data_IF_016984454468
#
_entry.id   IF_016984454468
#
_cell.length_a   1.000
_cell.length_b   1.000
_cell.length_c   1.000
_cell.angle_alpha   90.00
_cell.angle_beta   90.00
_cell.angle_gamma   90.00
#
_symmetry.space_group_name_H-M   'P 1'
#
loop_
_entity.id
_entity.type
_entity.pdbx_description
1 polymer ?
#
# COMPACT_ATOMS: atom_id res chain seq x y z
N UNK A 1 20.45 -22.21 1.43
CA UNK A 1 20.22 -21.88 2.94
C UNK A 1 19.02 -21.01 3.20
N UNK A 2 18.08 -21.94 3.56
CA UNK A 2 16.56 -21.00 3.23
C UNK A 2 16.87 -19.71 3.98
N UNK A 3 17.02 -18.00 3.27
CA UNK A 3 17.44 -17.02 4.54
C UNK A 3 16.11 -17.07 5.18
N UNK A 4 16.04 -16.69 6.62
CA UNK A 4 15.01 -16.71 7.47
C UNK A 4 14.71 -15.39 8.04
N UNK A 5 13.61 -15.35 7.39
CA UNK A 5 12.82 -13.98 7.23
C UNK A 5 12.95 -13.09 8.81
N UNK A 6 13.43 -12.08 8.71
CA UNK A 6 13.27 -11.23 9.86
C UNK A 6 12.47 -11.44 10.85
N UNK A 7 12.81 -11.35 12.17
CA UNK A 7 10.85 -11.21 13.35
C UNK A 7 9.92 -10.22 12.63
N UNK A 8 10.51 -8.96 12.70
CA UNK A 8 9.68 -7.45 12.12
C UNK A 8 8.86 -7.82 11.10
N UNK A 9 9.37 -8.65 9.96
CA UNK A 9 8.96 -8.74 8.96
C UNK A 9 7.81 -9.96 8.81
N UNK A 10 7.95 -10.86 9.57
CA UNK A 10 6.90 -12.07 10.14
C UNK A 10 5.71 -11.50 10.73
N UNK A 11 5.79 -10.73 11.53
CA UNK A 11 5.08 -10.20 12.67
C UNK A 11 4.11 -9.15 11.74
N UNK A 12 4.61 -8.71 10.82
CA UNK A 12 4.09 -7.90 9.73
C UNK A 12 3.12 -8.53 8.67
N UNK A 13 3.51 -9.49 8.30
CA UNK A 13 2.53 -11.00 7.46
C UNK A 13 1.74 -11.08 8.30
N UNK A 14 2.08 -11.70 9.64
CA UNK A 14 0.79 -12.59 9.92
C UNK A 14 0.00 -11.57 10.68
N UNK A 15 0.25 -10.32 11.11
CA UNK A 15 -1.04 -9.45 11.49
C UNK A 15 -1.70 -8.93 9.85
N UNK A 16 -1.16 -8.82 9.01
CA UNK A 16 -1.45 -8.55 7.95
C UNK A 16 -2.85 -9.32 7.13
N UNK A 17 -1.43 -10.56 6.78
CA UNK A 17 -2.32 -11.93 5.94
C UNK A 17 -2.65 -12.64 6.58
N UNK A 18 -1.98 -13.16 7.50
CA UNK A 18 -2.60 -13.94 8.67
C UNK A 18 -1.28 -15.15 8.39
N UNK A 19 -1.81 -16.66 9.17
CA UNK A 19 -0.69 -17.74 9.13
C UNK A 19 -0.69 -18.60 7.38
N UNK A 20 0.17 -19.03 6.54
CA UNK A 20 0.00 -19.77 5.96
C UNK A 20 -0.98 -21.31 6.16
N UNK A 21 -2.01 -21.22 5.31
CA UNK A 21 -3.15 -22.25 6.25
C UNK A 21 -3.96 -21.77 7.15
N UNK A 22 -3.60 -20.35 7.31
CA UNK A 22 -5.32 -20.22 7.95
C UNK A 22 -6.36 -19.84 6.86
N UNK A 23 -7.84 -19.62 8.02
CA UNK A 23 -9.01 -19.55 6.97
C UNK A 23 -8.99 -17.85 6.54
N UNK A 24 -8.16 -17.13 6.65
CA UNK A 24 -8.17 -15.59 6.28
C UNK A 24 -6.68 -15.69 5.42
N UNK A 25 -5.47 -16.54 5.29
CA UNK A 25 -4.59 -16.85 4.38
C UNK A 25 -5.15 -16.84 2.72
N UNK A 26 -4.50 -15.80 1.96
CA UNK A 26 -4.81 -15.87 0.75
C UNK A 26 -6.52 -15.53 0.33
N UNK A 27 -7.21 -14.71 1.42
CA UNK A 27 -8.64 -13.95 1.60
C UNK A 27 -8.57 -12.93 1.60
N UNK A 28 -9.66 -12.09 1.23
CA UNK A 28 -9.86 -10.62 1.14
C UNK A 28 -10.28 -10.36 2.73
N UNK A 29 -9.84 -9.15 3.68
CA UNK A 29 -9.78 -8.66 4.81
C UNK A 29 -10.56 -7.69 4.78
N UNK A 30 -11.62 -7.91 5.23
CA UNK A 30 -12.97 -6.45 5.64
C UNK A 30 -11.82 -4.73 6.21
N UNK A 31 -10.85 -5.67 7.17
CA UNK A 31 -9.99 -4.79 7.83
C UNK A 31 -8.90 -4.01 7.35
N UNK A 32 -8.83 -4.26 5.76
CA UNK A 32 -8.26 -3.30 5.10
C UNK A 32 -8.31 -2.44 4.95
N UNK A 33 -9.90 -2.08 4.51
CA UNK A 33 -10.69 -1.15 3.52
C UNK A 33 -11.61 -0.51 4.23
N UNK A 34 -11.80 -0.58 5.84
CA UNK A 34 -12.48 -0.52 6.63
C UNK A 34 -11.86 0.48 7.95
N UNK A 35 -12.40 1.77 8.03
CA UNK A 35 -11.73 2.33 8.88
C UNK A 35 -12.30 1.70 10.20
N UNK A 36 -11.34 1.31 11.50
CA UNK A 36 -11.20 1.03 12.79
C UNK A 36 -10.58 1.37 13.59
N UNK A 37 -11.01 2.00 14.54
CA UNK A 37 -10.12 2.65 15.83
C UNK A 37 -9.11 1.45 16.53
N UNK A 38 -10.13 0.77 16.95
CA UNK A 38 -9.63 -0.75 17.43
C UNK A 38 -8.11 -1.49 16.36
N UNK A 39 -8.46 -1.52 15.40
CA UNK A 39 -7.18 -1.96 14.71
C UNK A 39 -6.26 -1.07 14.22
N UNK A 40 -6.78 -0.12 13.41
CA UNK A 40 -5.44 0.82 13.71
C UNK A 40 -4.56 1.14 15.07
N UNK A 41 -5.32 1.32 16.57
CA UNK A 41 -4.66 1.46 18.08
C UNK A 41 -3.73 -0.16 17.78
N UNK A 42 -4.30 -1.46 17.36
CA UNK A 42 -3.55 -1.96 17.55
C UNK A 42 -2.23 -2.13 16.45
N UNK A 43 -2.18 -1.75 15.27
CA UNK A 43 -1.06 -1.14 14.57
C UNK A 43 0.09 -0.41 15.10
N UNK A 44 -0.96 0.92 15.64
CA UNK A 44 -0.08 1.67 15.92
C UNK A 44 0.98 0.83 17.57
N UNK A 45 0.01 0.39 18.15
CA UNK A 45 0.57 -0.32 19.40
C UNK A 45 1.70 -1.35 19.03
N UNK A 46 1.82 -2.32 17.71
CA UNK A 46 2.30 -3.33 17.60
C UNK A 46 3.43 -2.72 16.83
N UNK A 47 3.72 -1.98 15.59
CA UNK A 47 4.57 -1.45 14.92
C UNK A 47 4.97 -0.19 14.46
N UNK A 48 4.49 1.19 15.31
CA UNK A 48 4.75 1.84 15.38
C UNK A 48 6.88 2.21 15.48
N UNK A 49 7.29 1.49 15.87
CA UNK A 49 8.49 1.74 16.70
C UNK A 49 9.28 1.04 15.36
N UNK A 50 8.63 -0.34 14.80
CA UNK A 50 9.18 -0.83 13.55
C UNK A 50 9.20 0.32 12.51
N UNK A 51 7.88 0.92 11.99
CA UNK A 51 8.07 2.24 11.02
C UNK A 51 9.01 3.09 11.44
N UNK A 52 8.94 3.63 12.75
CA UNK A 52 9.82 4.62 13.03
C UNK A 52 11.24 4.87 12.41
N UNK A 53 12.10 3.05 12.60
CA UNK A 53 13.53 2.51 12.66
C UNK A 53 13.26 2.56 11.12
N UNK A 54 12.20 1.88 10.15
CA UNK A 54 12.09 2.18 8.93
C UNK A 54 12.20 3.49 8.34
N UNK A 55 11.14 4.58 8.36
CA UNK A 55 11.03 5.70 7.87
C UNK A 55 12.69 7.01 8.12
N UNK A 56 13.51 6.53 9.33
CA UNK A 56 14.48 7.50 9.22
C UNK A 56 15.56 6.60 8.36
N UNK A 57 15.33 5.00 7.76
CA UNK A 57 16.27 5.01 6.88
C UNK A 57 17.46 4.13 7.30
N UNK A 58 16.97 3.43 8.35
CA UNK A 58 17.52 2.52 9.32
C UNK A 58 17.98 1.30 7.92
N UNK A 59 18.89 0.19 7.70
CA UNK A 59 19.59 -0.55 7.18
C UNK A 59 18.36 -1.73 6.78
N UNK A 60 18.43 -1.80 5.20
CA UNK A 60 17.36 -2.87 5.17
C UNK A 60 17.52 -4.15 5.16
N UNK A 61 17.17 -4.95 6.20
CA UNK A 61 17.52 -6.73 5.79
C UNK A 61 16.32 -7.49 5.58
N UNK A 62 15.25 -7.14 5.71
CA UNK A 62 14.14 -7.35 4.63
C UNK A 62 13.60 -7.57 3.78
N UNK A 63 13.96 -6.41 2.83
CA UNK A 63 14.01 -6.68 1.29
C UNK A 63 14.58 -7.66 0.33
N UNK A 64 15.45 -8.95 1.37
CA UNK A 64 16.20 -9.26 0.47
C UNK A 64 15.23 -10.54 0.26
N UNK A 65 14.50 -11.49 0.70
CA UNK A 65 13.44 -12.18 0.04
C UNK A 65 12.07 -11.53 -0.27
N UNK A 66 11.26 -12.00 -1.78
CA UNK A 66 9.95 -11.20 -1.86
C UNK A 66 8.87 -11.19 -0.86
N UNK A 67 8.73 -11.78 0.22
CA UNK A 67 7.77 -11.89 1.61
C UNK A 67 7.91 -10.86 2.53
N UNK A 68 10.16 -10.90 2.28
CA UNK A 68 10.24 -9.36 3.35
C UNK A 68 10.15 -8.39 3.29
N UNK A 69 10.02 -8.03 1.43
CA UNK A 69 10.13 -6.90 0.86
C UNK A 69 8.62 -6.31 1.13
N UNK A 70 7.80 -7.60 0.36
CA UNK A 70 6.13 -7.03 0.84
C UNK A 70 6.37 -7.10 2.32
N UNK A 71 6.19 -7.15 3.32
CA UNK A 71 6.37 -7.17 5.19
C UNK A 71 6.73 -5.20 4.98
N UNK A 72 7.89 -4.92 4.21
CA UNK A 72 8.18 -3.56 4.39
C UNK A 72 7.27 -2.71 3.75
N UNK A 73 6.71 -3.20 2.09
CA UNK A 73 5.80 -2.23 1.57
C UNK A 73 4.87 -2.27 2.46
N UNK A 74 4.18 -3.39 2.70
CA UNK A 74 3.16 -3.02 4.11
C UNK A 74 3.12 -2.24 5.40
N UNK A 75 4.11 -2.54 5.91
CA UNK A 75 4.94 -1.20 6.91
C UNK A 75 5.02 0.55 6.61
N UNK A 76 5.54 0.57 5.06
CA UNK A 76 5.77 2.09 4.70
C UNK A 76 4.40 2.18 4.22
N UNK A 77 3.34 1.86 3.84
CA UNK A 77 2.42 2.29 2.61
C UNK A 77 0.92 1.97 3.65
N UNK A 78 0.79 0.75 4.06
CA UNK A 78 0.08 0.50 4.57
C UNK A 78 -0.53 1.19 6.16
N UNK A 79 0.26 0.70 6.60
CA UNK A 79 0.39 1.05 8.34
C UNK A 79 0.26 2.43 8.43
N UNK A 80 1.56 3.41 7.74
CA UNK A 80 0.83 4.95 8.11
C UNK A 80 -0.34 5.57 7.93
N UNK A 81 -1.25 5.18 7.09
CA UNK A 81 -2.48 5.44 6.60
C UNK A 81 -3.72 5.08 7.62
N UNK A 82 -3.30 4.06 8.46
CA UNK A 82 -4.09 3.39 9.81
C UNK A 82 -3.40 4.17 10.68
N UNK A 83 -1.85 4.02 11.20
CA UNK A 83 -1.46 4.57 12.61
C UNK A 83 -1.56 6.58 12.43
N UNK A 84 -1.66 7.22 11.41
CA UNK A 84 -1.62 8.52 11.52
C UNK A 84 -2.86 9.21 10.65
N UNK A 85 -3.75 8.56 10.63
CA UNK A 85 -5.25 9.39 10.26
C UNK A 85 -5.12 10.74 10.31
N UNK A 86 -5.25 11.66 9.17
CA UNK A 86 -6.09 12.95 9.37
C UNK A 86 -4.22 14.03 9.91
N UNK A 87 -3.34 12.98 9.59
CA UNK A 87 -2.02 13.54 9.78
C UNK A 87 -0.82 13.13 8.78
N UNK A 88 -0.11 14.50 8.21
CA UNK A 88 0.79 14.05 7.12
C UNK A 88 2.15 13.05 6.65
N UNK A 89 1.87 12.37 8.22
CA UNK A 89 2.93 11.10 8.34
C UNK A 89 2.24 10.11 7.69
N UNK A 90 0.71 10.02 7.51
CA UNK A 90 0.10 8.82 6.92
C UNK A 90 0.92 8.74 5.02
N UNK A 91 1.53 10.09 4.92
CA UNK A 91 2.15 9.64 3.33
C UNK A 91 3.80 10.09 3.56
N UNK A 92 4.31 10.26 4.78
CA UNK A 92 5.46 10.31 4.87
C UNK A 92 6.59 9.41 4.22
N UNK A 93 6.17 8.18 4.37
CA UNK A 93 7.00 6.89 3.78
C UNK A 93 6.25 6.40 2.31
N UNK A 94 5.67 7.07 1.15
CA UNK A 94 4.73 6.90 0.27
C UNK A 94 6.33 6.47 -0.76
N UNK A 95 7.44 7.28 -0.83
CA UNK A 95 8.57 7.64 -1.67
C UNK A 95 9.15 6.25 -1.38
N UNK A 96 9.25 5.56 -0.19
CA UNK A 96 10.23 4.78 0.27
C UNK A 96 9.65 3.86 -0.64
N UNK A 97 8.41 3.35 0.13
CA UNK A 97 7.33 2.20 -0.13
C UNK A 97 7.24 2.01 -1.95
N UNK A 98 7.26 3.08 -2.36
CA UNK A 98 7.23 3.18 -4.59
C UNK A 98 8.42 2.54 -4.61
N UNK A 99 9.48 3.46 -4.28
CA UNK A 99 10.95 3.10 -4.69
C UNK A 99 11.00 1.28 -4.02
N UNK A 100 10.90 0.93 -3.58
CA UNK A 100 10.61 -0.42 -2.80
C UNK A 100 9.93 -1.60 -4.11
N UNK A 101 8.82 -1.11 -3.93
CA UNK A 101 7.89 -1.43 -5.14
C UNK A 101 8.47 -1.87 -6.50
N UNK A 102 8.79 -0.97 -6.97
CA UNK A 102 9.45 -0.42 -8.33
C UNK A 102 10.77 -1.93 -8.42
N UNK A 103 11.56 -1.59 -7.21
CA UNK A 103 12.47 -2.81 -7.24
C UNK A 103 11.94 -4.43 -7.00
N UNK A 104 10.78 -4.47 -6.08
CA UNK A 104 9.91 -5.91 -6.48
C UNK A 104 9.51 -6.22 -8.30
N UNK A 105 9.13 -5.16 -8.97
CA UNK A 105 8.50 -5.65 -10.11
C UNK A 105 9.83 -5.92 -11.28
N UNK A 106 10.58 -4.56 -10.85
CA UNK A 106 11.61 -4.69 -12.02
C UNK A 106 12.50 -5.73 -12.28
N UNK A 107 12.76 -6.92 -10.56
CA UNK A 107 13.57 -7.52 -10.29
C UNK A 107 12.82 -9.14 -10.45
N UNK A 108 11.06 -9.10 -10.41
CA UNK A 108 9.74 -10.07 -10.74
C UNK A 108 9.73 -10.83 -9.22
N UNK A 109 10.22 -10.31 -8.14
CA UNK A 109 10.30 -10.99 -7.03
C UNK A 109 8.58 -10.67 -6.68
N UNK A 110 7.38 -10.05 -7.30
CA UNK A 110 6.30 -10.06 -7.07
C UNK A 110 5.60 -11.24 -7.55
N UNK A 111 6.00 -11.95 -8.89
CA UNK A 111 5.71 -13.22 -8.83
C UNK A 111 6.06 -14.12 -8.29
N UNK A 112 7.00 -13.97 -7.42
CA UNK A 112 7.44 -15.19 -6.08
C UNK A 112 6.65 -15.13 -4.90
N UNK A 113 5.67 -14.17 -4.51
CA UNK A 113 4.86 -13.95 -3.51
C UNK A 113 4.10 -14.97 -3.05
N UNK A 114 4.05 -15.74 -1.72
CA UNK A 114 2.90 -16.54 -1.68
C UNK A 114 1.72 -16.59 -2.03
N UNK A 115 1.26 -15.23 -2.02
CA UNK A 115 -0.70 -15.30 -2.92
C UNK A 115 -0.94 -13.98 -3.69
N UNK A 116 -1.89 -14.08 -4.20
CA UNK A 116 -2.35 -12.90 -5.02
C UNK A 116 -2.64 -11.71 -4.18
N UNK A 117 -2.86 -11.50 -2.86
CA UNK A 117 -3.25 -10.22 -1.82
C UNK A 117 -1.56 -10.30 -1.56
N UNK A 118 -0.76 -10.49 -1.58
CA UNK A 118 0.61 -10.23 -1.04
C UNK A 118 1.09 -9.37 -2.27
N UNK A 119 0.88 -9.88 -3.49
CA UNK A 119 1.21 -9.38 -4.93
C UNK A 119 0.43 -7.92 -5.01
N UNK A 120 -0.83 -7.94 -4.43
CA UNK A 120 -1.67 -6.79 -4.71
C UNK A 120 -1.44 -5.56 -3.93
N UNK A 121 -1.05 -5.71 -2.94
CA UNK A 121 -0.26 -4.76 -1.82
C UNK A 121 0.99 -4.59 -1.70
N UNK A 122 1.86 -5.23 -2.87
CA UNK A 122 3.07 -4.85 -3.55
C UNK A 122 2.81 -4.00 -4.57
N UNK A 123 1.71 -3.56 -5.06
CA UNK A 123 1.47 -2.49 -6.31
C UNK A 123 0.36 -1.06 -6.03
N UNK A 124 0.12 -1.06 -4.53
CA UNK A 124 -0.53 -0.29 -4.37
C UNK A 124 0.08 1.33 -4.10
N UNK A 125 1.58 0.93 -3.62
CA UNK A 125 2.48 2.43 -3.59
C UNK A 125 2.22 2.69 -5.41
N UNK A 126 2.27 2.36 -5.75
CA UNK A 126 2.18 2.71 -7.64
C UNK A 126 0.65 3.93 -7.67
N UNK A 127 -0.35 3.10 -7.18
CA UNK A 127 -1.66 3.81 -6.82
C UNK A 127 -1.59 4.72 -6.34
N UNK A 128 -0.57 4.84 -5.54
CA UNK A 128 -1.01 5.95 -3.78
C UNK A 128 0.51 7.24 -4.79
N UNK A 129 0.99 7.06 -5.85
CA UNK A 129 1.69 8.01 -6.42
C UNK A 129 0.98 8.70 -6.71
N UNK A 130 1.62 10.41 -6.72
CA UNK A 130 0.66 11.54 -7.63
C UNK A 130 1.24 11.92 -8.91
N UNK A 131 2.10 10.59 -9.93
CA UNK A 131 2.97 10.74 -11.20
C UNK A 131 1.57 9.82 -12.17
N UNK A 132 1.46 10.47 -13.32
CA UNK A 132 0.73 9.97 -14.27
C UNK A 132 1.59 8.27 -14.80
N UNK A 133 2.69 8.21 -14.59
CA UNK A 133 3.22 6.78 -15.35
C UNK A 133 3.35 6.03 -14.28
N UNK A 134 3.04 6.18 -13.06
CA UNK A 134 2.42 5.29 -11.38
C UNK A 134 1.42 4.94 -11.82
N UNK A 135 1.01 5.65 -12.18
CA UNK A 135 -0.97 5.51 -11.98
C UNK A 135 -1.05 4.51 -13.50
N UNK A 136 -0.38 4.87 -14.96
CA UNK A 136 -0.52 3.67 -15.41
C UNK A 136 0.15 1.77 -15.19
N UNK A 137 1.28 2.39 -14.75
CA UNK A 137 1.79 1.07 -14.28
C UNK A 137 1.15 0.59 -12.72
N UNK A 138 0.27 1.11 -12.56
CA UNK A 138 -0.96 0.50 -11.05
C UNK A 138 -2.01 -0.46 -12.20
N UNK A 139 -2.80 0.78 -12.86
CA UNK A 139 -3.72 0.02 -14.03
C UNK A 139 -2.97 -1.48 -14.53
N UNK A 140 -1.67 -1.72 -15.39
CA UNK A 140 -1.31 -2.22 -16.03
C UNK A 140 -1.18 -3.95 -14.68
N UNK A 141 -0.12 -3.33 -14.20
CA UNK A 141 -0.22 -4.29 -13.07
C UNK A 141 -1.30 -4.98 -12.10
N UNK A 142 -2.51 -4.52 -11.60
CA UNK A 142 -3.90 -5.08 -11.15
C UNK A 142 -4.67 -5.44 -12.33
N UNK A 143 -4.20 -4.96 -13.46
CA UNK A 143 -5.07 -6.02 -14.81
C UNK A 143 -4.39 -6.93 -14.92
N UNK A 144 -2.59 -7.01 -15.10
CA UNK A 144 -2.66 -8.59 -15.04
C UNK A 144 -2.46 -9.56 -13.78
N UNK A 145 -2.60 -8.73 -12.54
CA UNK A 145 -2.63 -9.58 -11.30
C UNK A 145 -4.24 -10.23 -11.55
N UNK A 146 -5.55 -9.75 -11.72
CA UNK A 146 -6.64 -9.66 -12.24
C UNK A 146 -6.91 -11.31 -13.20
N UNK A 147 -6.15 -10.99 -14.38
CA UNK A 147 -6.15 -11.95 -14.88
C UNK A 147 -5.08 -13.23 -14.63
N UNK A 148 -3.98 -12.99 -13.72
CA UNK A 148 -3.43 -14.29 -13.34
C UNK A 148 -4.13 -15.00 -12.53
N UNK A 149 -4.82 -14.12 -11.77
CA UNK A 149 -5.77 -14.55 -10.09
C UNK A 149 -6.80 -15.17 -10.58
N UNK A 150 -7.36 -15.25 -12.01
CA UNK A 150 -8.85 -15.86 -12.21
C UNK A 150 -9.73 -15.17 -12.25
N UNK A 151 -9.76 -13.82 -11.91
CA UNK A 151 -10.16 -12.90 -11.66
C UNK A 151 -10.72 -12.79 -9.70
N UNK A 152 -9.69 -13.92 -9.04
CA UNK A 152 -10.19 -14.28 -7.19
C UNK A 152 -9.58 -12.61 -6.92
N UNK A 153 -8.48 -11.65 -7.62
CA UNK A 153 -8.39 -10.41 -6.91
C UNK A 153 -8.57 -9.48 -8.36
N UNK A 154 -9.83 -8.61 -7.96
CA UNK A 154 -10.39 -7.39 -9.16
C UNK A 154 -10.53 -6.64 -8.19
N UNK A 155 -9.09 -5.57 -8.71
CA UNK A 155 -9.17 -4.38 -7.70
C UNK A 155 -8.70 -2.98 -9.06
N UNK A 156 -9.08 -3.44 -10.39
CA UNK A 156 -8.86 -2.91 -11.37
C UNK A 156 -9.29 -1.44 -10.99
N UNK A 157 -10.75 -1.62 -11.19
CA UNK A 157 -11.35 -0.82 -10.83
C UNK A 157 -11.20 0.61 -10.30
N UNK A 158 -10.28 0.60 -9.01
CA UNK A 158 -9.47 1.58 -8.00
C UNK A 158 -8.43 2.13 -8.84
N UNK A 159 -7.44 1.21 -9.17
CA UNK A 159 -6.90 1.93 -9.73
C UNK A 159 -7.29 2.83 -10.75
N UNK A 160 -7.81 2.52 -12.02
CA UNK A 160 -8.65 3.48 -12.49
C UNK A 160 -9.17 4.79 -12.15
N UNK A 161 -9.87 4.13 -11.16
CA UNK A 161 -10.57 5.55 -10.24
C UNK A 161 -9.23 6.60 -9.64
N UNK A 162 -8.13 5.88 -8.73
CA UNK A 162 -6.68 6.61 -8.92
C UNK A 162 -6.06 7.48 -10.09
N UNK A 163 -6.22 6.72 -11.18
CA UNK A 163 -5.63 7.19 -12.51
C UNK A 163 -6.75 8.85 -12.83
N UNK A 164 -7.60 7.94 -12.95
CA UNK A 164 -8.74 9.46 -13.35
C UNK A 164 -8.17 10.94 -12.66
N UNK A 165 -8.45 10.67 -11.55
CA UNK A 165 -8.15 11.76 -10.42
C UNK A 165 -7.02 12.48 -10.87
N UNK A 166 -5.39 11.51 -11.04
CA UNK A 166 -4.29 12.41 -11.44
C UNK A 166 -4.24 12.58 -12.60
N UNK A 167 -5.06 12.39 -13.34
CA UNK A 167 -4.93 12.77 -14.95
C UNK A 167 -5.83 14.33 -14.91
N UNK A 168 -6.91 13.90 -14.16
CA UNK A 168 -7.54 15.34 -14.09
C UNK A 168 -7.09 16.54 -13.13
N UNK A 169 -5.99 16.39 -12.40
CA UNK A 169 -5.90 17.33 -10.93
C UNK A 169 -3.97 17.34 -10.94
N UNK A 170 -3.55 16.52 -11.67
CA UNK A 170 -1.83 16.03 -11.72
C UNK A 170 -1.39 15.58 -9.73
N UNK A 171 -2.77 15.26 -9.27
CA UNK A 171 -2.22 15.02 -7.58
C UNK A 171 -3.80 14.48 -6.97
N UNK A 172 -3.94 14.16 -5.35
CA UNK A 172 -5.04 13.65 -4.89
C UNK A 172 -5.42 15.10 -4.52
N UNK A 173 -6.46 15.56 -4.62
CA UNK A 173 -7.15 17.11 -3.84
C UNK A 173 -7.15 16.66 -2.21
N UNK A 174 -8.09 15.34 -2.31
CA UNK A 174 -8.24 14.85 -0.79
C UNK A 174 -6.89 15.37 0.16
N UNK A 175 -5.92 15.25 -0.32
CA UNK A 175 -4.86 15.15 0.81
C UNK A 175 -4.48 16.43 0.97
N UNK A 176 -4.95 17.71 0.02
CA UNK A 176 -4.11 18.91 0.25
C UNK A 176 -4.16 19.44 1.52
N UNK A 177 -5.59 19.48 2.42
CA UNK A 177 -5.70 19.84 3.55
C UNK A 177 -4.47 19.55 4.84
N UNK A 178 -4.36 17.96 4.95
CA UNK A 178 -3.31 17.37 5.65
C UNK A 178 -2.24 17.67 5.29
N UNK A 179 -1.51 18.09 4.35
CA UNK A 179 -0.10 18.24 3.51
C UNK A 179 -0.34 19.81 3.37
N UNK A 180 -1.22 20.36 3.54
CA UNK A 180 -0.90 21.79 3.67
C UNK A 180 -0.87 22.74 2.50
N UNK A 181 -1.29 22.07 1.52
CA UNK A 181 -1.85 22.30 0.22
C UNK A 181 -2.87 23.23 -0.41
N UNK A 182 -2.59 24.56 -0.97
CA UNK A 182 -4.07 25.12 -1.41
C UNK A 182 -5.13 24.51 -2.22
N UNK A 183 -6.02 24.08 -2.03
CA UNK A 183 -6.85 23.78 -3.14
C UNK A 183 -7.24 24.56 -4.37
N UNK A 184 -7.70 23.85 -5.40
CA UNK A 184 -8.39 24.98 -6.35
C UNK A 184 -9.63 24.67 -6.11
N UNK A 185 -10.31 26.09 -6.89
CA UNK A 185 -12.23 26.40 -7.06
C UNK A 185 -12.82 24.44 -7.81
N UNK A 186 -11.72 23.87 -9.10
CA UNK A 186 -12.23 22.65 -9.24
C UNK A 186 -12.20 21.60 -8.50
N UNK A 187 -10.89 21.33 -7.73
CA UNK A 187 -10.45 20.35 -6.31
C UNK A 187 -11.81 20.25 -5.48
N UNK A 188 -12.25 21.56 -5.08
CA UNK A 188 -12.90 21.40 -3.91
C UNK A 188 -14.13 21.35 -4.53
N UNK A 189 -14.72 21.89 -5.44
CA UNK A 189 -15.75 21.43 -5.83
C UNK A 189 -15.96 19.65 -6.09
N UNK A 190 -14.64 19.54 -6.59
CA UNK A 190 -14.81 17.68 -6.68
C UNK A 190 -14.84 17.10 -5.28
N UNK A 191 -14.24 17.13 -4.47
CA UNK A 191 -14.17 16.95 -3.07
C UNK A 191 -15.43 16.82 -2.53
N UNK A 192 -16.92 17.45 -2.77
CA UNK A 192 -18.37 17.47 -2.61
C UNK A 192 -18.84 15.96 -3.25
N UNK A 193 -18.30 15.79 -4.53
CA UNK A 193 -18.97 14.57 -4.69
C UNK A 193 -18.10 13.06 -4.22
N UNK A 194 -19.84 11.96 -4.57
CA UNK A 194 -19.27 10.52 -3.97
C UNK A 194 -17.60 10.47 -4.63
N UNK A 195 -16.97 9.39 -4.00
CA UNK A 195 -15.78 9.26 -4.71
C UNK A 195 -14.91 9.98 -4.83
N UNK A 196 -14.95 10.88 -4.62
CA UNK A 196 -13.71 12.15 -4.01
C UNK A 196 -12.58 11.83 -3.05
N UNK A 197 -12.18 10.65 -2.68
CA UNK A 197 -11.57 10.30 -1.66
C UNK A 197 -11.64 8.80 -1.51
N UNK A 198 -10.71 8.04 -1.10
CA UNK A 198 -10.69 6.09 -1.86
C UNK A 198 -9.26 6.38 0.24
#
# INVERSE_FOLDING_TARGET
MSVQLPEGACRVLDFWFDQPGSAAWNTERRAWFTKSDDFDDRIRTHFLSDWQVASEGAPDDWSVTPEGACARVVLLDQFPRNMFRNDPRSFGTDAQALALARRIVATGMDRELPTDYHRMFCYMPFEHSEALEDQDEAVRLMTQLRESSGGKVDVVEWADKHREIIVRFGRFPHRNAVLGRPGTAEELAFLQRPGSSF
#
